data_IF_016348824783
#
_entry.id   IF_016348824783
#
_cell.length_a   1.000
_cell.length_b   1.000
_cell.length_c   1.000
_cell.angle_alpha   90.00
_cell.angle_beta   90.00
_cell.angle_gamma   90.00
#
_symmetry.space_group_name_H-M   'P 1'
#
loop_
_entity.id
_entity.type
_entity.pdbx_description
1 polymer ?
#
# COMPACT_ATOMS: atom_id res chain seq x y z
N UNK A 1 23.79 4.90 12.00
CA UNK A 1 22.86 5.00 11.49
C UNK A 1 21.84 4.21 12.38
N UNK A 2 20.87 4.93 12.17
CA UNK A 2 19.73 3.65 13.16
C UNK A 2 19.10 2.27 12.75
N UNK A 3 19.32 1.14 13.40
CA UNK A 3 18.86 -0.10 12.90
C UNK A 3 17.56 0.04 11.98
N UNK A 4 16.80 0.47 12.15
CA UNK A 4 15.32 0.55 11.59
C UNK A 4 15.57 1.06 10.35
N UNK A 5 16.75 1.79 9.99
CA UNK A 5 16.86 2.81 8.06
C UNK A 5 17.37 1.52 7.60
N UNK A 6 18.69 0.17 8.16
CA UNK A 6 18.86 -0.43 7.41
C UNK A 6 17.79 -1.89 7.30
N UNK A 7 16.93 -2.25 8.16
CA UNK A 7 15.36 -2.63 8.06
C UNK A 7 14.27 -2.07 6.57
N UNK A 8 14.50 -1.08 7.17
CA UNK A 8 13.80 -0.18 5.32
C UNK A 8 14.49 -0.17 4.55
N UNK A 9 15.80 -0.78 4.37
CA UNK A 9 16.48 -0.55 3.15
C UNK A 9 16.61 -1.86 2.57
N UNK A 10 16.73 -2.90 3.60
CA UNK A 10 16.59 -4.82 3.25
C UNK A 10 15.30 -4.77 2.50
N UNK A 11 13.85 -3.82 3.35
CA UNK A 11 12.54 -4.12 2.65
C UNK A 11 12.54 -3.75 1.29
N UNK A 12 12.87 -2.43 1.10
CA UNK A 12 13.14 -1.85 -0.49
C UNK A 12 13.71 -2.89 -1.65
N UNK A 13 14.44 -3.44 -1.36
CA UNK A 13 14.83 -4.14 -1.85
C UNK A 13 14.38 -5.98 -2.40
N UNK A 14 13.76 -5.90 -1.76
CA UNK A 14 12.72 -7.57 -1.63
C UNK A 14 11.59 -7.71 -1.53
N UNK A 15 10.40 -6.44 -2.61
CA UNK A 15 9.12 -6.21 -2.26
C UNK A 15 8.37 -6.89 -3.48
N UNK A 16 7.79 -7.70 -4.00
CA UNK A 16 7.14 -8.25 -5.12
C UNK A 16 6.82 -6.77 -6.35
N UNK A 17 6.48 -5.90 -5.90
CA UNK A 17 6.09 -4.63 -6.46
C UNK A 17 7.31 -4.05 -6.77
N UNK A 18 8.47 -3.90 -6.16
CA UNK A 18 9.54 -3.64 -6.22
C UNK A 18 10.25 -4.30 -7.52
N UNK A 19 10.20 -5.57 -7.39
CA UNK A 19 10.68 -6.02 -8.33
C UNK A 19 9.96 -6.18 -9.63
N UNK A 20 8.56 -6.09 -9.85
CA UNK A 20 7.66 -5.82 -11.37
C UNK A 20 8.10 -4.70 -11.47
N UNK A 21 8.12 -3.63 -10.88
CA UNK A 21 8.72 -2.41 -11.53
C UNK A 21 10.17 -2.21 -12.25
N UNK A 22 11.01 -2.72 -11.65
CA UNK A 22 12.31 -2.76 -12.12
C UNK A 22 12.72 -3.78 -13.67
N UNK A 23 11.50 -4.87 -13.21
CA UNK A 23 11.58 -5.80 -14.45
C UNK A 23 10.57 -5.08 -15.97
N UNK A 24 9.53 -4.18 -15.56
CA UNK A 24 9.47 -3.84 -16.69
C UNK A 24 10.19 -2.63 -16.85
N UNK A 25 10.76 -1.99 -16.16
CA UNK A 25 12.20 -0.81 -16.69
C UNK A 25 12.97 -1.40 -17.21
N UNK A 26 13.58 -2.60 -17.26
CA UNK A 26 14.58 -3.18 -18.13
C UNK A 26 14.04 -3.81 -19.30
N UNK A 27 12.40 -4.50 -19.29
CA UNK A 27 11.87 -4.80 -20.54
C UNK A 27 11.62 -3.50 -21.56
N UNK A 28 11.45 -2.42 -21.22
CA UNK A 28 11.21 -1.19 -22.20
C UNK A 28 12.20 -0.44 -22.34
N UNK A 29 13.39 -0.81 -22.52
CA UNK A 29 14.79 -0.40 -22.78
C UNK A 29 15.00 -0.07 -24.61
N UNK A 30 14.57 1.37 -24.65
CA UNK A 30 15.15 2.35 -25.49
C UNK A 30 16.97 2.80 -25.10
N UNK A 31 17.32 2.80 -25.79
CA UNK A 31 18.87 3.13 -25.33
C UNK A 31 18.84 4.45 -24.61
N UNK A 32 18.65 4.41 -23.17
CA UNK A 32 18.61 5.42 -22.37
C UNK A 32 20.09 5.80 -21.32
N UNK A 33 21.13 7.08 -21.88
CA UNK A 33 21.97 6.86 -21.15
C UNK A 33 22.09 6.87 -19.76
N UNK A 34 23.48 6.25 -19.36
CA UNK A 34 23.35 5.51 -17.69
C UNK A 34 22.58 6.79 -16.89
N UNK A 35 23.38 7.57 -16.61
CA UNK A 35 23.09 8.92 -15.20
C UNK A 35 21.81 9.01 -15.89
N UNK A 36 20.41 9.28 -17.04
CA UNK A 36 19.36 8.91 -17.10
C UNK A 36 18.35 7.77 -16.30
N UNK A 37 19.23 6.42 -16.22
CA UNK A 37 18.41 5.00 -16.33
C UNK A 37 18.66 5.05 -14.30
N UNK A 38 19.84 5.68 -13.26
CA UNK A 38 19.67 5.57 -12.33
C UNK A 38 18.34 6.43 -11.71
N UNK A 39 18.18 7.71 -12.02
CA UNK A 39 17.05 8.73 -11.35
C UNK A 39 15.63 7.72 -12.39
N UNK A 40 15.29 6.55 -13.26
CA UNK A 40 14.39 6.29 -13.27
C UNK A 40 14.13 5.21 -12.30
N UNK A 41 15.23 4.19 -12.05
CA UNK A 41 15.28 3.42 -11.23
C UNK A 41 14.42 3.72 -10.02
N UNK A 42 15.30 4.90 -9.40
CA UNK A 42 14.99 5.69 -8.03
C UNK A 42 13.29 6.13 -8.12
N UNK A 43 12.80 6.46 -9.34
CA UNK A 43 11.64 6.84 -9.36
C UNK A 43 10.71 5.74 -9.08
N UNK A 44 11.25 4.92 -9.69
CA UNK A 44 10.12 3.52 -9.83
C UNK A 44 10.02 2.57 -8.70
N UNK A 45 11.52 2.88 -7.87
CA UNK A 45 11.78 2.17 -6.28
C UNK A 45 10.55 3.24 -5.67
N UNK A 46 10.18 4.37 -5.84
CA UNK A 46 9.77 5.33 -4.85
C UNK A 46 8.14 4.49 -5.51
N UNK A 47 7.83 4.76 -6.42
CA UNK A 47 6.60 3.86 -6.99
C UNK A 47 6.21 2.48 -6.04
N UNK A 48 7.00 1.96 -6.57
CA UNK A 48 6.48 0.57 -5.57
C UNK A 48 6.78 0.30 -4.25
N UNK A 49 7.37 1.57 -3.68
CA UNK A 49 6.89 1.42 -2.34
C UNK A 49 5.61 2.43 -2.31
N UNK A 50 5.34 3.10 -3.15
CA UNK A 50 3.74 3.70 -2.99
C UNK A 50 2.71 2.69 -3.12
N UNK A 51 2.87 1.77 -4.19
CA UNK A 51 2.02 0.35 -4.07
C UNK A 51 1.94 -0.63 -2.95
N UNK A 52 2.92 -0.83 -2.31
CA UNK A 52 2.96 -1.62 -1.11
C UNK A 52 1.93 -1.32 0.04
N UNK A 53 2.40 0.04 -0.05
CA UNK A 53 1.56 1.56 1.17
C UNK A 53 0.58 0.96 0.80
N UNK A 54 -0.43 1.30 -0.45
CA UNK A 54 -1.54 0.79 -0.94
C UNK A 54 -1.80 -0.31 -0.59
N UNK A 55 -1.63 -1.71 -1.08
CA UNK A 55 -1.77 -2.98 -0.77
C UNK A 55 -1.93 -3.21 1.03
N UNK A 56 -0.71 -2.69 1.52
CA UNK A 56 -1.02 -2.91 3.20
C UNK A 56 -2.19 -2.02 3.61
N UNK A 57 -2.55 -0.89 3.45
CA UNK A 57 -3.52 0.01 3.97
C UNK A 57 -4.77 -0.92 3.14
N UNK A 58 -4.87 -1.19 2.22
CA UNK A 58 -6.37 -2.20 1.97
C UNK A 58 -6.04 -3.80 2.30
N UNK A 59 -5.64 -4.21 2.55
CA UNK A 59 -5.06 -5.19 3.73
C UNK A 59 -5.47 -4.95 5.05
N UNK A 60 -5.36 -4.13 5.48
CA UNK A 60 -5.40 -3.33 7.01
C UNK A 60 -6.97 -3.38 6.85
N UNK A 61 -7.58 -2.52 5.99
CA UNK A 61 -8.86 -2.26 6.12
C UNK A 61 -10.03 -3.78 5.81
N UNK A 62 -9.40 -4.28 4.96
CA UNK A 62 -10.05 -5.29 4.82
C UNK A 62 -9.99 -6.38 6.27
N UNK A 63 -8.83 -6.61 6.98
CA UNK A 63 -9.11 -7.13 8.28
C UNK A 63 -9.97 -6.75 9.33
N UNK A 64 -9.91 -4.98 9.36
CA UNK A 64 -10.44 -4.27 10.64
C UNK A 64 -12.15 -4.57 9.89
N UNK A 65 -12.53 -4.71 8.76
CA UNK A 65 -13.79 -5.18 8.32
C UNK A 65 -14.28 -6.64 8.51
N UNK A 66 -13.27 -7.57 8.09
CA UNK A 66 -13.58 -8.64 8.53
C UNK A 66 -13.96 -9.44 10.11
N UNK A 67 -13.17 -8.50 10.97
CA UNK A 67 -13.52 -8.79 12.42
C UNK A 67 -14.48 -8.61 12.85
N UNK A 68 -15.04 -7.35 11.88
CA UNK A 68 -16.69 -6.84 12.31
C UNK A 68 -17.60 -7.55 12.08
N UNK A 69 -17.25 -8.08 10.80
CA UNK A 69 -18.13 -8.91 10.07
C UNK A 69 -18.23 -10.66 11.08
N UNK A 70 -17.14 -10.95 11.10
CA UNK A 70 -16.92 -12.34 12.18
C UNK A 70 -17.86 -12.20 13.26
N UNK A 71 -17.63 -11.40 14.00
CA UNK A 71 -18.21 -10.90 15.36
C UNK A 71 -20.46 -10.71 14.80
N UNK A 72 -20.46 -9.84 13.89
CA UNK A 72 -21.75 -10.07 13.76
C UNK A 72 -22.00 -11.27 13.38
N UNK A 73 -21.62 -12.00 12.34
CA UNK A 73 -22.02 -13.21 11.49
C UNK A 73 -22.34 -14.49 12.37
N UNK A 74 -21.14 -14.80 13.18
CA UNK A 74 -20.98 -16.02 14.41
C UNK A 74 -22.03 -15.89 15.42
N UNK A 75 -22.75 -15.06 15.63
CA UNK A 75 -23.93 -14.94 16.66
C UNK A 75 -23.02 -15.52 18.16
N UNK A 76 -22.02 -15.13 17.56
CA UNK A 76 -21.38 -15.40 19.53
C UNK A 76 -21.67 -14.54 20.52
N UNK A 77 -21.91 -14.65 21.70
CA UNK A 77 -22.67 -13.91 22.60
C UNK A 77 -20.88 -13.78 23.17
N UNK A 78 -20.05 -13.18 22.77
CA UNK A 78 -18.34 -12.46 22.84
C UNK A 78 -18.74 -12.15 24.26
N UNK A 79 -17.83 -12.35 25.13
CA UNK A 79 -17.45 -11.64 26.35
C UNK A 79 -17.26 -10.24 26.59
N UNK A 80 -18.15 -9.28 27.08
CA UNK A 80 -17.69 -7.70 26.99
C UNK A 80 -16.31 -7.24 26.61
N UNK A 81 -15.57 -8.21 27.11
CA UNK A 81 -14.20 -7.85 27.26
C UNK A 81 -13.69 -8.25 25.80
N UNK A 82 -14.10 -9.50 25.23
CA UNK A 82 -13.35 -9.72 23.84
C UNK A 82 -14.56 -8.92 22.92
N UNK A 83 -15.31 -8.12 22.77
CA UNK A 83 -15.98 -7.38 21.95
C UNK A 83 -14.75 -5.96 21.97
N UNK A 84 -14.66 -5.75 23.29
CA UNK A 84 -13.59 -4.43 23.49
C UNK A 84 -12.45 -4.46 23.23
N UNK A 85 -11.68 -5.85 22.56
CA UNK A 85 -11.04 -6.06 22.35
C UNK A 85 -10.68 -6.12 20.65
N UNK A 86 -11.62 -6.55 19.94
CA UNK A 86 -11.84 -6.87 18.61
C UNK A 86 -12.12 -5.04 18.58
N UNK A 87 -12.92 -4.68 19.11
CA UNK A 87 -13.48 -3.30 18.61
C UNK A 87 -12.35 -2.20 18.82
N UNK A 88 -10.86 -2.11 19.51
CA UNK A 88 -10.04 -1.58 20.30
C UNK A 88 -9.03 -1.73 18.67
N UNK A 89 -8.97 -3.00 18.43
CA UNK A 89 -8.13 -3.55 17.24
C UNK A 89 -8.02 -3.20 15.77
N UNK A 90 -9.67 -3.19 16.09
CA UNK A 90 -10.33 -2.80 14.80
C UNK A 90 -10.13 -1.02 14.41
N UNK A 91 -10.12 -0.48 15.40
CA UNK A 91 -9.72 1.11 15.54
C UNK A 91 -8.15 1.26 15.18
N UNK A 92 -8.01 0.53 16.03
CA UNK A 92 -6.35 1.19 15.55
C UNK A 92 -5.72 0.20 14.13
N UNK A 93 -6.63 -0.77 13.32
CA UNK A 93 -6.30 -0.96 12.34
C UNK A 93 -6.58 -0.15 11.11
N UNK A 94 -7.82 0.43 11.63
CA UNK A 94 -8.27 1.76 10.73
C UNK A 94 -7.33 2.95 10.80
N UNK A 95 -6.71 3.17 11.92
CA UNK A 95 -6.15 4.68 12.07
C UNK A 95 -4.54 4.48 11.59
N UNK A 96 -4.08 2.81 11.50
CA UNK A 96 -2.84 3.17 10.73
C UNK A 96 -3.08 2.44 9.28
N UNK A 97 -4.14 2.41 8.65
CA UNK A 97 -4.49 2.35 7.71
C UNK A 97 -4.69 3.78 6.89
N UNK A 98 -5.00 4.80 7.67
CA UNK A 98 -5.16 6.01 7.36
C UNK A 98 -4.00 6.78 7.00
N UNK A 99 -2.84 6.39 7.97
CA UNK A 99 -1.75 7.11 7.97
C UNK A 99 -0.91 6.22 7.14
N UNK A 100 -0.78 4.63 6.72
CA UNK A 100 -0.59 4.53 5.48
C UNK A 100 -0.85 4.92 4.43
N UNK A 101 -2.05 5.17 3.89
CA UNK A 101 -2.63 5.99 2.73
C UNK A 101 -1.75 7.64 2.43
N UNK A 102 -1.95 8.21 3.90
CA UNK A 102 -1.72 9.72 3.89
C UNK A 102 0.09 9.23 3.33
N UNK A 103 0.74 8.79 4.09
CA UNK A 103 2.04 8.36 3.40
C UNK A 103 2.09 7.81 1.91
N UNK A 104 1.60 6.92 1.42
CA UNK A 104 1.60 6.30 0.02
C UNK A 104 1.50 7.76 -0.68
N UNK A 105 0.08 8.85 -0.52
CA UNK A 105 0.10 10.09 -1.27
C UNK A 105 1.04 11.10 -1.28
N UNK A 106 1.88 11.32 0.32
CA UNK A 106 3.12 12.22 0.14
C UNK A 106 3.90 11.63 -0.87
N UNK A 107 4.54 10.14 -1.05
CA UNK A 107 5.48 9.90 -1.48
C UNK A 107 5.09 9.65 -3.28
N UNK A 108 3.68 9.56 -3.46
CA UNK A 108 3.05 9.63 -5.21
C UNK A 108 3.29 11.08 -5.66
N UNK A 109 2.86 12.16 -4.42
CA UNK A 109 3.25 13.14 -4.97
C UNK A 109 4.50 13.79 -5.28
N UNK A 110 5.26 13.23 -4.38
CA UNK A 110 6.81 13.70 -4.54
C UNK A 110 7.24 13.29 -5.85
N UNK A 111 6.69 12.42 -7.04
CA UNK A 111 6.57 11.82 -8.42
C UNK A 111 6.88 13.16 -9.21
N UNK A 112 6.18 14.00 -8.78
CA UNK A 112 5.84 14.89 -9.56
C UNK A 112 5.73 14.91 -10.62
N UNK A 113 5.15 13.85 -10.93
CA UNK A 113 4.05 13.22 -12.24
C UNK A 113 2.93 13.04 -12.47
N UNK A 114 1.81 13.88 -12.97
CA UNK A 114 0.86 14.00 -13.43
C UNK A 114 -0.34 12.49 -13.45
N UNK A 115 0.33 12.31 -14.67
CA UNK A 115 -0.25 11.23 -15.27
C UNK A 115 -0.18 9.81 -14.17
N UNK A 116 1.00 9.44 -13.48
CA UNK A 116 1.32 8.54 -12.83
C UNK A 116 0.32 8.29 -11.58
N UNK A 117 0.08 9.95 -11.27
CA UNK A 117 -0.47 10.02 -9.80
C UNK A 117 -2.19 9.66 -10.47
N UNK A 118 -2.55 10.33 -11.40
CA UNK A 118 -4.03 10.08 -11.61
C UNK A 118 -3.84 8.25 -12.13
N UNK A 119 -3.55 7.62 -12.79
CA UNK A 119 -3.42 6.17 -12.97
C UNK A 119 -3.69 5.65 -11.83
N UNK A 120 -2.77 5.98 -10.69
CA UNK A 120 -2.24 5.27 -9.53
C UNK A 120 -3.92 5.40 -8.58
N UNK A 121 -4.34 6.68 -8.61
CA UNK A 121 -5.77 6.89 -7.78
C UNK A 121 -6.80 6.25 -8.14
N UNK A 122 -6.68 6.28 -9.81
CA UNK A 122 -7.75 5.45 -10.61
C UNK A 122 -8.09 4.34 -10.21
N UNK A 123 -7.07 3.43 -9.85
CA UNK A 123 -6.31 2.12 -10.01
C UNK A 123 -7.01 1.54 -8.06
N UNK A 124 -6.29 2.23 -7.58
CA UNK A 124 -6.76 2.67 -6.44
C UNK A 124 -8.27 2.64 -5.83
N UNK A 125 -9.21 3.31 -6.30
CA UNK A 125 -10.79 3.87 -6.31
C UNK A 125 -11.58 3.07 -6.67
N UNK A 126 -10.87 2.09 -8.00
CA UNK A 126 -11.96 0.82 -8.37
C UNK A 126 -11.73 0.07 -8.15
N UNK A 127 -10.29 -0.45 -7.15
CA UNK A 127 -10.07 -1.55 -6.36
C UNK A 127 -11.04 -1.49 -4.92
N UNK A 128 -11.10 -0.28 -4.56
CA UNK A 128 -11.66 -0.24 -3.00
C UNK A 128 -13.53 0.33 -3.33
N UNK A 129 -14.21 0.54 -4.67
CA UNK A 129 -15.53 0.72 -4.94
C UNK A 129 -15.46 0.19 -6.10
N UNK A 130 -15.76 -1.40 -6.42
CA UNK A 130 -16.04 -2.05 -7.42
C UNK A 130 -17.17 -1.31 -7.46
N UNK A 131 -17.82 -1.08 -8.49
CA UNK A 131 -18.94 -0.88 -8.89
C UNK A 131 -20.11 -1.97 -8.19
N UNK A 132 -21.63 -1.54 -7.79
CA UNK A 132 -21.61 -3.11 -7.51
C UNK A 132 -23.07 -3.15 -9.09
N UNK A 133 -22.22 -4.11 -9.40
CA UNK A 133 -23.23 -4.58 -10.89
C UNK A 133 -24.19 -5.55 -10.11
N UNK A 134 -25.57 -4.40 -10.50
CA UNK A 134 -26.83 -4.93 -10.43
C UNK A 134 -27.21 -6.53 -10.72
#
# INVERSE_FOLDING_TARGET
MHPALKTVKSITNNTIFGLILILFSKAGHLPIQENKAADVIRRQMKLATVMELLYANNNMINKGIFNTLQTTKNNRCLKSSELKNITFSNKIALLFADDLLRHALTQLADLKNQDVIVVILLVYIVYHYPSKQK
#
